data_IF_941143691957
#
_entry.id   IF_941143691957
#
_cell.length_a   1.000
_cell.length_b   1.000
_cell.length_c   1.000
_cell.angle_alpha   90.00
_cell.angle_beta   90.00
_cell.angle_gamma   90.00
#
_symmetry.space_group_name_H-M   'P 1'
#
loop_
_entity.id
_entity.type
_entity.pdbx_description
1 polymer ?
#
# COMPACT_ATOMS: atom_id res chain seq x y z
N UNK A 1 38.31 -2.11 1.39
CA UNK A 1 37.86 -1.75 2.04
C UNK A 1 37.69 -0.20 1.26
N UNK A 2 36.65 0.14 0.83
CA UNK A 2 36.18 1.68 0.59
C UNK A 2 36.61 2.83 1.68
N UNK A 3 37.41 3.64 1.52
CA UNK A 3 38.05 4.65 2.11
C UNK A 3 36.63 5.49 2.18
N UNK A 4 36.00 5.96 3.29
CA UNK A 4 35.40 6.35 3.76
C UNK A 4 35.44 8.07 3.55
N UNK A 5 34.41 8.77 3.01
CA UNK A 5 34.96 10.13 2.89
C UNK A 5 34.38 10.94 4.19
N UNK A 6 34.80 12.12 4.47
CA UNK A 6 34.84 13.06 5.48
C UNK A 6 33.33 13.89 4.71
N UNK A 7 32.71 14.30 5.81
CA UNK A 7 31.22 14.98 5.92
C UNK A 7 31.86 16.30 4.82
N UNK A 8 32.60 17.34 4.85
CA UNK A 8 33.11 18.09 4.36
C UNK A 8 33.58 18.02 2.84
N UNK A 9 34.09 17.00 2.38
CA UNK A 9 34.69 16.19 1.14
C UNK A 9 33.03 15.96 0.33
N UNK A 10 32.59 15.29 1.22
CA UNK A 10 31.16 14.70 0.69
C UNK A 10 30.51 15.84 0.12
N UNK A 11 30.05 16.82 1.36
CA UNK A 11 29.20 18.13 0.71
C UNK A 11 29.80 19.16 -0.63
N UNK A 12 31.47 19.00 -0.76
CA UNK A 12 31.98 19.61 -1.60
C UNK A 12 31.47 18.88 -3.28
N UNK A 13 31.89 17.49 -2.98
CA UNK A 13 31.76 16.79 -3.96
C UNK A 13 30.43 16.80 -4.87
N UNK A 14 29.38 17.14 -3.74
CA UNK A 14 28.13 16.86 -4.33
C UNK A 14 27.91 15.52 -4.47
N UNK A 15 28.54 14.15 -4.48
CA UNK A 15 28.22 12.57 -4.38
C UNK A 15 29.00 12.48 -3.39
N UNK A 16 28.53 10.42 -2.93
CA UNK A 16 29.63 10.22 -2.09
C UNK A 16 28.59 8.89 -1.92
N UNK A 17 28.95 7.68 -1.56
CA UNK A 17 28.20 6.35 -1.01
C UNK A 17 27.90 6.71 0.02
N UNK A 18 27.11 5.30 0.06
CA UNK A 18 25.92 5.68 1.52
C UNK A 18 26.22 6.00 2.77
N UNK A 19 27.52 5.05 2.90
CA UNK A 19 28.09 5.78 4.09
C UNK A 19 28.55 7.03 4.15
N UNK A 20 29.49 7.88 3.21
CA UNK A 20 29.36 9.12 2.92
C UNK A 20 28.38 10.16 2.96
N UNK A 21 27.40 9.02 2.41
CA UNK A 21 25.94 10.32 2.57
C UNK A 21 25.54 9.96 4.28
N UNK A 22 26.06 9.14 5.09
CA UNK A 22 25.33 8.65 6.43
C UNK A 22 25.80 9.85 7.47
N UNK A 23 27.57 10.27 7.09
CA UNK A 23 28.25 10.67 7.70
C UNK A 23 28.23 12.05 7.73
N UNK A 24 27.84 12.32 6.20
CA UNK A 24 27.27 13.86 5.75
C UNK A 24 25.75 13.95 6.39
N UNK A 25 24.84 13.12 6.53
CA UNK A 25 23.38 13.57 7.24
C UNK A 25 23.73 13.84 9.30
N UNK A 26 24.33 13.09 9.72
CA UNK A 26 25.03 12.98 11.17
C UNK A 26 25.42 14.01 11.34
N UNK A 27 26.33 14.72 10.54
CA UNK A 27 27.09 16.20 10.61
C UNK A 27 26.19 17.11 10.53
N UNK A 28 25.55 17.26 9.19
CA UNK A 28 24.33 18.03 8.93
C UNK A 28 23.34 18.23 10.38
N UNK A 29 22.98 17.40 11.27
CA UNK A 29 22.27 17.55 12.11
C UNK A 29 22.76 17.60 13.60
N UNK A 30 23.75 17.43 13.50
CA UNK A 30 24.51 17.88 14.55
C UNK A 30 24.77 19.14 14.34
N UNK A 31 25.57 19.66 13.60
CA UNK A 31 25.17 21.46 13.57
C UNK A 31 24.00 22.03 13.43
N UNK A 32 22.98 21.36 13.12
CA UNK A 32 21.55 22.03 13.24
C UNK A 32 21.19 21.92 14.96
N UNK A 33 21.91 21.12 15.62
CA UNK A 33 21.54 21.24 17.33
C UNK A 33 20.81 20.17 17.32
N UNK A 34 20.81 19.02 16.84
CA UNK A 34 19.87 17.64 17.14
C UNK A 34 21.18 16.75 17.67
N UNK A 35 20.70 15.56 18.12
CA UNK A 35 21.24 14.73 18.86
C UNK A 35 21.63 13.13 17.41
N UNK A 36 21.96 13.23 16.51
CA UNK A 36 21.52 12.30 15.65
C UNK A 36 22.71 11.03 16.17
N UNK A 37 22.18 9.61 15.56
CA UNK A 37 22.83 8.19 16.15
C UNK A 37 22.84 7.81 14.66
N UNK A 38 23.96 6.58 14.60
CA UNK A 38 24.44 6.03 13.29
C UNK A 38 23.87 4.86 13.76
N UNK A 39 22.98 4.18 12.79
CA UNK A 39 22.32 2.95 12.74
C UNK A 39 22.74 2.37 11.86
N UNK A 40 23.26 0.42 11.95
CA UNK A 40 23.34 -0.33 10.62
C UNK A 40 21.90 -1.01 10.54
N UNK A 41 21.70 -0.78 9.71
CA UNK A 41 20.10 -1.81 9.20
C UNK A 41 20.59 -2.77 9.11
N UNK A 42 19.60 -3.79 9.23
CA UNK A 42 19.88 -5.55 8.87
C UNK A 42 18.74 -4.99 7.28
N UNK A 43 19.27 -6.68 6.52
CA UNK A 43 18.56 -6.76 5.39
C UNK A 43 17.99 -7.81 6.01
N UNK A 44 18.08 -8.46 7.38
CA UNK A 44 17.40 -9.64 7.27
C UNK A 44 15.50 -9.18 7.45
N UNK A 45 14.68 -10.49 7.10
CA UNK A 45 13.32 -10.17 7.31
C UNK A 45 13.18 -10.06 8.77
N UNK A 46 12.16 -9.48 8.98
CA UNK A 46 11.52 -8.72 9.96
C UNK A 46 10.64 -10.04 11.12
N UNK A 47 11.20 -11.57 11.16
CA UNK A 47 10.39 -12.67 11.34
C UNK A 47 10.98 -12.94 13.00
N UNK A 48 10.26 -12.89 13.60
CA UNK A 48 10.91 -13.22 14.94
C UNK A 48 11.93 -14.12 15.33
N UNK A 49 11.88 -15.45 14.69
CA UNK A 49 13.33 -16.55 14.63
C UNK A 49 13.88 -16.12 14.29
N UNK A 50 13.92 -15.22 13.46
CA UNK A 50 15.64 -14.51 12.41
C UNK A 50 15.87 -13.38 13.37
N UNK A 51 15.18 -12.36 13.75
CA UNK A 51 15.52 -11.68 14.24
C UNK A 51 15.85 -12.03 15.62
N UNK A 52 15.16 -12.90 16.61
CA UNK A 52 15.74 -13.47 17.81
C UNK A 52 17.49 -13.77 17.53
N UNK A 53 17.81 -14.40 16.68
CA UNK A 53 18.80 -15.11 16.31
C UNK A 53 19.96 -14.14 16.30
N UNK A 54 19.68 -12.90 15.33
CA UNK A 54 20.53 -11.62 14.93
C UNK A 54 20.47 -10.82 16.15
N UNK A 55 19.90 -10.80 17.25
CA UNK A 55 19.82 -9.83 18.50
C UNK A 55 20.37 -10.66 19.48
N UNK A 56 20.90 -11.69 18.96
CA UNK A 56 21.56 -12.46 20.35
C UNK A 56 22.84 -12.82 19.78
N UNK A 57 23.04 -13.34 18.04
CA UNK A 57 24.51 -13.38 17.83
C UNK A 57 24.64 -12.18 16.86
N UNK A 58 24.82 -10.75 16.49
CA UNK A 58 24.56 -10.18 15.68
C UNK A 58 26.12 -10.30 15.13
N UNK A 59 25.75 -10.53 13.52
CA UNK A 59 27.10 -10.34 12.48
C UNK A 59 27.25 -9.60 11.78
N UNK A 60 28.39 -8.88 11.73
CA UNK A 60 28.75 -7.52 10.51
C UNK A 60 27.97 -7.92 9.23
N UNK A 61 28.14 -9.01 8.71
CA UNK A 61 27.44 -9.44 7.37
C UNK A 61 25.70 -8.45 7.49
N UNK A 62 25.29 -8.79 8.43
CA UNK A 62 23.63 -8.99 8.84
C UNK A 62 23.03 -7.70 8.91
N UNK A 63 24.06 -6.32 9.27
CA UNK A 63 23.98 -4.84 9.51
C UNK A 63 24.80 -4.22 8.46
N UNK A 64 24.00 -4.15 7.32
CA UNK A 64 25.33 -3.56 6.13
C UNK A 64 24.82 -2.13 6.09
N UNK A 65 23.37 -1.79 6.18
CA UNK A 65 23.05 -0.56 5.25
C UNK A 65 23.35 0.52 6.34
N UNK A 66 23.92 1.96 6.47
CA UNK A 66 24.49 2.52 7.17
C UNK A 66 23.03 3.79 7.08
N UNK A 67 22.41 4.22 8.53
CA UNK A 67 21.69 5.34 8.63
C UNK A 67 21.92 5.85 9.84
N UNK A 68 21.06 6.96 9.85
CA UNK A 68 20.67 8.28 10.97
C UNK A 68 19.66 8.16 11.33
N UNK A 69 19.57 8.07 12.28
CA UNK A 69 18.62 8.11 13.53
C UNK A 69 18.69 9.19 14.39
N UNK A 70 17.66 10.06 14.53
CA UNK A 70 17.78 11.33 14.96
C UNK A 70 15.72 11.18 15.80
N UNK A 71 15.65 11.82 16.97
CA UNK A 71 14.33 11.93 17.84
C UNK A 71 14.32 13.40 17.67
N UNK A 72 13.07 13.36 17.12
CA UNK A 72 12.35 15.00 17.43
C UNK A 72 10.94 14.95 17.63
N UNK A 73 10.33 15.73 18.93
CA UNK A 73 9.45 15.66 19.46
C UNK A 73 8.81 14.53 19.92
N UNK A 74 10.12 12.99 20.60
CA UNK A 74 9.64 12.06 20.73
C UNK A 74 9.44 11.00 19.68
N UNK A 75 9.44 10.99 18.17
CA UNK A 75 9.45 10.68 17.43
C UNK A 75 10.68 10.14 16.49
N UNK A 76 11.06 9.04 16.62
CA UNK A 76 12.24 8.63 15.83
C UNK A 76 11.97 8.75 14.09
N UNK A 77 13.15 9.34 13.56
CA UNK A 77 13.13 9.27 12.30
C UNK A 77 14.84 8.52 11.43
N UNK A 78 14.57 8.04 10.93
CA UNK A 78 15.65 7.44 9.93
C UNK A 78 15.82 7.67 8.63
N UNK A 79 17.01 8.37 8.29
CA UNK A 79 17.66 9.00 7.06
C UNK A 79 18.68 8.11 6.53
N UNK A 80 18.67 8.11 5.21
CA UNK A 80 19.53 7.56 4.03
C UNK A 80 19.41 6.31 3.51
N UNK A 81 18.12 5.99 4.07
CA UNK A 81 17.40 4.66 3.00
C UNK A 81 16.02 5.17 1.70
N UNK A 82 15.73 6.07 2.24
CA UNK A 82 14.63 6.60 1.57
C UNK A 82 15.12 7.63 -0.08
N UNK A 83 14.62 8.23 -1.14
CA UNK A 83 15.02 9.16 -1.92
C UNK A 83 14.22 10.38 -1.69
N UNK A 84 14.65 11.22 -2.72
CA UNK A 84 13.81 12.97 -2.71
C UNK A 84 12.39 12.91 -2.89
N UNK A 85 11.86 11.92 -3.44
CA UNK A 85 10.33 11.90 -3.80
C UNK A 85 9.74 11.32 -2.26
N UNK A 86 10.43 10.43 -1.30
CA UNK A 86 9.54 10.36 -0.46
C UNK A 86 9.33 10.99 0.49
N UNK A 87 8.32 10.43 1.78
CA UNK A 87 7.80 11.28 2.70
C UNK A 87 8.95 10.96 4.03
N UNK A 88 9.24 12.07 4.30
CA UNK A 88 10.41 12.30 5.54
C UNK A 88 9.89 11.41 6.65
N UNK A 89 10.17 10.40 7.15
CA UNK A 89 9.55 9.41 8.09
C UNK A 89 9.15 7.98 7.52
N UNK A 90 9.17 8.29 6.08
CA UNK A 90 9.14 6.67 5.74
C UNK A 90 10.27 6.16 5.92
N UNK A 91 10.28 4.87 5.98
CA UNK A 91 11.76 3.99 6.15
C UNK A 91 11.11 2.32 4.64
N UNK A 92 12.19 2.08 4.45
CA UNK A 92 12.49 1.19 3.30
C UNK A 92 12.82 -0.18 4.42
N UNK A 93 13.24 0.39 5.59
CA UNK A 93 13.48 -1.15 6.60
C UNK A 93 12.74 -1.17 7.51
N UNK A 94 11.68 -0.82 7.27
CA UNK A 94 10.20 -0.87 8.65
C UNK A 94 10.17 -2.23 9.16
N UNK A 95 9.98 -2.30 10.20
CA UNK A 95 10.33 -3.37 10.99
C UNK A 95 11.16 -4.82 11.24
N UNK A 96 12.21 -4.02 10.61
CA UNK A 96 14.00 -4.60 10.51
C UNK A 96 14.84 -4.26 11.42
N UNK A 97 15.71 -5.28 12.02
CA UNK A 97 16.39 -4.57 13.67
C UNK A 97 17.55 -3.80 12.59
N UNK A 98 18.00 -2.90 13.59
CA UNK A 98 19.13 -1.48 13.79
C UNK A 98 20.15 -1.72 14.84
N UNK A 99 21.00 -1.82 14.48
CA UNK A 99 22.67 -1.85 15.46
C UNK A 99 22.92 -0.30 15.55
N UNK A 100 22.75 0.12 16.69
CA UNK A 100 22.66 1.18 17.38
C UNK A 100 24.86 1.36 17.29
N UNK A 101 25.41 1.82 16.69
CA UNK A 101 26.86 2.18 17.13
C UNK A 101 27.24 2.52 18.12
N UNK A 102 26.43 3.93 18.72
CA UNK A 102 26.99 4.36 19.51
C UNK A 102 26.98 3.07 21.28
N UNK A 103 26.26 2.80 21.13
CA UNK A 103 25.86 2.22 21.96
C UNK A 103 25.72 0.50 21.89
N UNK A 104 25.96 -0.47 20.60
CA UNK A 104 26.23 -1.46 20.60
C UNK A 104 24.97 -1.59 20.60
N UNK A 105 23.73 -1.92 21.00
CA UNK A 105 22.04 -2.00 21.16
C UNK A 105 21.84 -2.78 20.05
N UNK A 106 20.69 -3.28 20.02
CA UNK A 106 19.96 -3.74 18.89
C UNK A 106 18.63 -2.67 18.77
N UNK A 107 17.98 -2.35 17.87
CA UNK A 107 16.90 -1.10 17.70
C UNK A 107 15.84 -2.48 16.83
N UNK A 108 14.34 -1.78 17.08
CA UNK A 108 13.71 -2.25 16.12
C UNK A 108 13.36 -0.88 14.91
N UNK A 109 13.59 -0.82 13.69
CA UNK A 109 13.55 0.34 12.81
C UNK A 109 11.59 0.44 12.33
N UNK A 110 11.48 1.65 12.56
CA UNK A 110 9.58 1.92 12.44
C UNK A 110 9.74 3.55 11.92
N UNK A 111 9.03 3.01 10.96
CA UNK A 111 8.34 4.09 10.01
C UNK A 111 7.97 5.19 11.24
N UNK A 112 7.82 6.46 10.76
CA UNK A 112 7.09 7.82 11.60
C UNK A 112 5.85 7.02 11.78
N UNK A 113 4.92 7.57 12.52
CA UNK A 113 3.78 7.96 12.36
C UNK A 113 2.87 8.07 11.00
N UNK A 114 2.15 7.31 10.67
CA UNK A 114 1.25 7.39 9.57
C UNK A 114 2.32 7.34 8.02
N UNK A 115 3.62 7.15 8.25
CA UNK A 115 4.87 6.84 7.19
C UNK A 115 4.83 5.14 6.86
N UNK A 116 4.23 4.25 7.48
CA UNK A 116 3.98 2.80 7.01
C UNK A 116 3.67 2.98 5.80
N UNK A 117 3.97 1.68 4.85
CA UNK A 117 3.48 1.24 3.85
C UNK A 117 1.59 0.80 3.87
N UNK A 118 0.77 1.70 2.99
CA UNK A 118 -0.64 1.17 3.10
C UNK A 118 -1.02 2.38 1.84
N UNK A 119 -1.87 1.70 1.36
CA UNK A 119 -3.35 2.38 0.33
C UNK A 119 -4.76 2.16 0.74
N UNK A 120 -4.92 3.77 0.63
CA UNK A 120 -6.96 3.55 0.17
C UNK A 120 -7.45 3.69 -0.43
N UNK A 121 -8.01 3.42 -1.24
CA UNK A 121 -8.89 3.25 -2.24
C UNK A 121 -10.45 3.58 -1.91
N UNK A 122 -11.22 4.84 -2.65
CA UNK A 122 -12.67 4.92 -2.56
C UNK A 122 -13.00 5.09 -3.78
N UNK A 123 -13.85 4.12 -4.04
CA UNK A 123 -15.02 4.00 -5.33
C UNK A 123 -16.07 4.84 -5.00
N UNK A 124 -16.56 5.61 -5.73
CA UNK A 124 -18.20 5.83 -5.50
C UNK A 124 -19.20 5.69 -6.82
N UNK A 125 -20.12 4.94 -6.55
CA UNK A 125 -20.61 4.51 -8.07
C UNK A 125 -22.43 5.08 -7.71
N UNK A 126 -22.93 6.15 -8.47
CA UNK A 126 -23.86 6.39 -8.97
C UNK A 126 -24.27 5.88 -10.24
N UNK A 127 -25.51 4.55 -9.74
CA UNK A 127 -26.35 3.71 -10.76
C UNK A 127 -27.43 4.32 -10.81
N UNK A 128 -28.21 4.33 -12.17
CA UNK A 128 -29.36 4.99 -12.96
C UNK A 128 -30.19 3.80 -13.08
N UNK A 129 -31.34 4.25 -12.84
CA UNK A 129 -32.55 3.07 -13.34
C UNK A 129 -32.39 2.52 -15.25
N UNK A 130 -31.52 3.13 -15.52
CA UNK A 130 -31.27 2.43 -17.34
C UNK A 130 -29.73 1.27 -17.01
N UNK A 131 -28.96 1.46 -15.74
CA UNK A 131 -27.63 0.79 -15.81
C UNK A 131 -26.70 1.43 -16.15
N UNK A 132 -26.68 2.84 -16.47
CA UNK A 132 -25.58 3.75 -16.26
C UNK A 132 -24.92 4.27 -15.20
N UNK A 133 -23.91 3.80 -15.32
CA UNK A 133 -23.38 4.24 -13.82
C UNK A 133 -21.93 5.72 -14.20
N UNK A 134 -22.27 6.32 -13.22
CA UNK A 134 -20.87 7.24 -12.73
C UNK A 134 -19.88 6.59 -11.85
N UNK A 135 -18.59 6.16 -12.14
CA UNK A 135 -17.60 5.76 -11.27
C UNK A 135 -16.60 6.68 -11.11
N UNK A 136 -16.57 7.32 -9.83
CA UNK A 136 -15.20 7.89 -8.93
C UNK A 136 -14.36 7.02 -8.65
N UNK A 137 -13.23 7.20 -8.51
CA UNK A 137 -11.90 6.54 -7.84
C UNK A 137 -11.37 7.80 -7.68
N UNK A 138 -10.60 7.81 -6.10
CA UNK A 138 -10.22 8.32 -5.63
C UNK A 138 -8.99 7.58 -4.95
N UNK A 139 -7.74 7.20 -4.50
CA UNK A 139 -6.40 6.80 -4.47
C UNK A 139 -5.85 7.48 -3.26
N UNK A 140 -5.42 7.00 -2.18
CA UNK A 140 -4.54 7.53 -1.21
C UNK A 140 -3.20 6.54 -1.26
N UNK A 141 -1.77 7.19 -1.45
CA UNK A 141 -0.71 6.48 -1.25
C UNK A 141 -0.04 6.90 0.10
N UNK A 142 0.40 6.05 0.89
CA UNK A 142 1.26 6.33 2.44
C UNK A 142 2.46 5.27 2.53
N UNK A 143 3.08 5.52 2.53
CA UNK A 143 5.03 4.86 3.06
C UNK A 143 6.13 4.88 1.55
N UNK A 144 6.26 3.85 1.28
CA UNK A 144 6.82 3.54 -0.09
C UNK A 144 6.18 3.66 -1.40
N UNK A 145 4.93 3.46 -1.09
CA UNK A 145 4.01 3.94 -2.17
C UNK A 145 3.68 5.00 -2.46
N UNK A 146 3.59 5.63 -2.05
CA UNK A 146 3.96 7.56 -1.67
C UNK A 146 5.18 7.51 -2.36
N UNK A 147 6.14 7.55 -2.35
CA UNK A 147 7.69 7.68 -2.65
C UNK A 147 7.59 7.20 -4.38
N UNK A 148 6.97 6.18 -4.41
CA UNK A 148 7.30 5.44 -5.57
C UNK A 148 5.97 6.16 -6.67
N UNK A 149 5.27 6.17 -6.32
CA UNK A 149 4.21 7.08 -7.40
C UNK A 149 4.43 8.71 -7.27
N UNK A 150 5.11 9.25 -6.24
CA UNK A 150 5.60 10.56 -6.27
C UNK A 150 6.99 10.68 -7.51
N UNK A 151 7.96 9.83 -7.42
CA UNK A 151 8.69 9.42 -8.59
C UNK A 151 8.06 9.46 -9.91
N UNK A 152 7.12 8.32 -9.90
CA UNK A 152 6.74 8.23 -11.45
C UNK A 152 6.28 9.05 -11.91
N UNK A 153 5.03 9.99 -11.31
CA UNK A 153 4.08 11.25 -11.95
C UNK A 153 5.44 12.18 -11.91
N UNK A 154 6.37 12.33 -11.30
CA UNK A 154 7.40 13.66 -10.99
C UNK A 154 8.29 13.88 -12.38
N UNK A 155 8.70 12.37 -13.37
CA UNK A 155 9.56 12.26 -14.11
C UNK A 155 8.56 11.99 -15.59
N UNK A 156 7.45 11.90 -15.50
CA UNK A 156 6.29 11.06 -16.40
C UNK A 156 5.83 11.70 -17.70
N UNK A 157 6.54 12.10 -18.39
CA UNK A 157 6.52 12.63 -20.29
C UNK A 157 4.48 12.98 -19.82
N UNK A 158 4.52 14.04 -20.67
CA UNK A 158 3.14 14.11 -21.11
C UNK A 158 1.95 12.95 -21.60
N UNK A 159 2.79 12.91 -22.38
CA UNK A 159 2.30 11.30 -23.18
C UNK A 159 1.84 10.01 -22.80
N UNK A 160 2.71 9.76 -21.84
CA UNK A 160 3.04 8.45 -21.12
C UNK A 160 2.04 8.32 -19.71
N UNK A 161 1.68 10.20 -19.26
CA UNK A 161 0.91 10.54 -18.25
C UNK A 161 -0.57 10.11 -19.10
N UNK A 162 -0.83 10.80 -20.68
CA UNK A 162 -2.25 10.30 -20.61
C UNK A 162 -2.33 8.84 -21.29
N UNK A 163 -1.33 7.83 -21.53
CA UNK A 163 -1.37 6.42 -21.86
C UNK A 163 -1.87 6.07 -20.63
N UNK A 164 -1.18 6.49 -19.43
CA UNK A 164 -1.39 5.78 -17.99
C UNK A 164 -3.05 5.69 -17.54
N UNK A 165 -3.37 7.15 -17.75
CA UNK A 165 -5.48 7.11 -17.80
C UNK A 165 -5.99 6.84 -18.60
N UNK A 166 -5.38 6.86 -20.24
CA UNK A 166 -6.72 5.93 -20.89
C UNK A 166 -6.30 4.25 -20.47
N UNK A 167 -5.16 3.66 -19.67
CA UNK A 167 -5.25 2.75 -19.32
C UNK A 167 -5.72 2.37 -17.84
N UNK A 168 -5.92 3.22 -17.11
CA UNK A 168 -6.68 3.40 -15.81
C UNK A 168 -8.18 3.21 -16.03
N UNK A 169 -8.66 4.16 -16.76
CA UNK A 169 -9.97 4.25 -17.30
C UNK A 169 -10.13 2.98 -17.73
N UNK A 170 -9.84 2.58 -19.13
CA UNK A 170 -10.26 1.12 -19.43
C UNK A 170 -10.33 0.20 -18.52
N UNK A 171 -9.31 -0.27 -17.08
CA UNK A 171 -9.38 -1.25 -16.16
C UNK A 171 -10.56 -0.91 -15.29
N UNK A 172 -11.59 0.44 -14.70
CA UNK A 172 -12.33 0.27 -14.17
C UNK A 172 -13.61 -0.26 -14.96
N UNK A 173 -13.78 -0.28 -16.23
CA UNK A 173 -14.59 -1.24 -17.05
C UNK A 173 -14.72 -1.62 -18.56
N UNK A 174 -15.48 -2.31 -19.43
CA UNK A 174 -15.17 -2.08 -20.97
C UNK A 174 -15.88 -1.04 -21.12
N UNK A 175 -15.74 -0.01 -21.81
CA UNK A 175 -16.55 0.52 -22.77
C UNK A 175 -16.40 2.31 -21.79
N UNK A 176 -15.68 2.07 -20.48
CA UNK A 176 -15.40 3.38 -19.90
C UNK A 176 -15.25 4.20 -20.65
N UNK A 177 -16.09 5.79 -20.09
CA UNK A 177 -15.13 6.91 -20.48
C UNK A 177 -15.13 8.01 -19.58
N UNK A 178 -13.72 8.54 -20.02
CA UNK A 178 -13.17 9.41 -19.02
C UNK A 178 -14.35 10.41 -18.79
N UNK A 179 -14.70 11.02 -17.35
CA UNK A 179 -15.45 12.43 -17.22
C UNK A 179 -14.26 13.25 -16.69
N UNK A 180 -13.54 14.55 -17.36
CA UNK A 180 -12.58 15.19 -17.09
C UNK A 180 -11.31 14.71 -17.45
N UNK A 181 -10.20 15.35 -16.12
CA UNK A 181 -8.58 14.59 -16.18
C UNK A 181 -8.18 13.74 -15.36
N UNK A 182 -7.16 13.03 -15.79
CA UNK A 182 -6.52 12.41 -14.29
C UNK A 182 -6.11 13.56 -13.66
N UNK A 183 -6.01 14.02 -11.98
CA UNK A 183 -5.67 14.68 -11.12
C UNK A 183 -4.97 13.37 -9.93
N UNK A 184 -3.08 14.16 -9.96
CA UNK A 184 -2.38 14.01 -9.28
C UNK A 184 -2.04 14.68 -8.09
N UNK A 185 -1.37 14.64 -6.95
CA UNK A 185 -1.13 15.63 -6.06
C UNK A 185 -0.39 14.90 -5.32
N UNK A 186 1.24 15.13 -5.19
CA UNK A 186 2.02 14.58 -4.41
C UNK A 186 3.48 15.40 -3.56
N UNK A 187 2.55 17.03 -3.72
CA UNK A 187 3.16 18.01 -3.13
C UNK A 187 2.80 18.43 -1.68
N UNK A 188 1.64 17.11 -1.58
CA UNK A 188 1.36 17.14 -0.10
C UNK A 188 0.89 15.42 0.17
N UNK A 189 1.33 15.24 1.72
CA UNK A 189 1.14 13.77 2.07
C UNK A 189 -0.12 13.33 2.66
N UNK A 190 -1.00 12.35 2.67
CA UNK A 190 -0.27 11.20 1.55
C UNK A 190 -0.76 11.62 0.29
N UNK A 191 0.23 11.06 -1.06
CA UNK A 191 -0.25 11.14 -2.66
C UNK A 191 -1.88 11.02 -2.98
N UNK A 192 -2.29 11.81 -3.77
CA UNK A 192 -3.45 11.46 -4.05
C UNK A 192 -3.54 10.95 -5.96
N UNK A 193 -4.52 10.48 -5.68
CA UNK A 193 -4.79 10.27 -7.72
C UNK A 193 -6.31 10.42 -7.50
N UNK A 194 -7.09 10.90 -8.12
CA UNK A 194 -8.25 10.88 -8.44
C UNK A 194 -8.84 10.69 -10.06
N UNK A 195 -9.86 9.88 -10.51
CA UNK A 195 -10.43 10.23 -11.65
C UNK A 195 -11.94 9.94 -11.80
N UNK A 196 -12.97 10.52 -12.52
CA UNK A 196 -14.10 9.95 -12.81
C UNK A 196 -14.23 9.15 -14.11
N UNK A 197 -15.17 8.51 -14.25
CA UNK A 197 -15.60 7.70 -15.84
C UNK A 197 -16.89 7.68 -15.51
N UNK A 198 -17.45 7.16 -17.03
CA UNK A 198 -19.29 7.39 -16.83
C UNK A 198 -19.08 5.89 -18.28
N UNK A 199 -19.87 4.57 -17.75
CA UNK A 199 -20.25 3.83 -18.64
C UNK A 199 -21.85 3.64 -18.43
N UNK A 200 -22.04 3.43 -19.92
CA UNK A 200 -23.42 3.20 -20.19
C UNK A 200 -24.15 2.18 -19.32
N UNK A 201 -23.16 1.21 -19.44
CA UNK A 201 -24.05 -0.25 -19.43
C UNK A 201 -23.37 -0.84 -18.44
N UNK A 202 -22.99 -0.25 -17.49
CA UNK A 202 -22.56 -0.66 -16.28
C UNK A 202 -23.36 -1.84 -16.09
N UNK A 203 -24.20 -1.53 -15.04
CA UNK A 203 -25.57 -2.34 -14.97
C UNK A 203 -26.78 -2.89 -15.55
N UNK A 204 -27.00 -4.08 -15.58
CA UNK A 204 -27.43 -5.34 -16.93
C UNK A 204 -28.65 -4.77 -16.44
N UNK A 205 -29.87 -4.46 -16.72
CA UNK A 205 -31.69 -4.28 -16.70
C UNK A 205 -32.61 -5.43 -17.26
N UNK A 206 -32.74 -6.20 -16.69
CA UNK A 206 -33.33 -7.21 -16.81
C UNK A 206 -34.98 -8.09 -16.64
N UNK A 207 -35.71 -6.87 -16.91
CA UNK A 207 -37.19 -7.11 -16.32
C UNK A 207 -37.28 -6.31 -15.26
N UNK A 208 -37.38 -6.77 -13.85
CA UNK A 208 -37.57 -6.30 -12.92
C UNK A 208 -36.71 -6.45 -12.10
N UNK A 209 -35.20 -7.02 -12.38
CA UNK A 209 -33.67 -6.91 -12.04
C UNK A 209 -32.86 -5.86 -12.59
N UNK A 210 -31.91 -5.65 -12.10
CA UNK A 210 -31.06 -5.12 -12.08
C UNK A 210 -29.73 -5.29 -11.44
N UNK A 211 -28.58 -5.17 -12.52
CA UNK A 211 -27.18 -6.42 -11.19
C UNK A 211 -26.19 -6.04 -12.10
N UNK A 212 -25.35 -5.57 -11.39
CA UNK A 212 -24.10 -5.14 -11.49
C UNK A 212 -22.82 -5.78 -10.55
N UNK A 213 -21.15 -5.82 -10.95
CA UNK A 213 -20.20 -6.36 -9.97
C UNK A 213 -19.77 -4.88 -9.42
N UNK A 214 -18.67 -4.88 -8.71
CA UNK A 214 -18.11 -4.04 -8.07
C UNK A 214 -16.57 -3.61 -9.18
N UNK A 215 -15.75 -2.48 -9.14
CA UNK A 215 -15.57 -2.50 -10.05
C UNK A 215 -13.72 -2.65 -9.71
N UNK A 216 -13.84 -3.24 -8.95
CA UNK A 216 -13.11 -4.35 -8.22
C UNK A 216 -12.53 -5.71 -8.51
N UNK A 217 -11.56 -6.29 -7.54
CA UNK A 217 -11.64 -7.91 -6.84
C UNK A 217 -10.54 -7.59 -6.00
N UNK A 218 -10.53 -7.70 -4.89
CA UNK A 218 -9.93 -7.92 -3.78
C UNK A 218 -9.20 -9.03 -3.75
N UNK A 219 -7.81 -8.97 -3.49
CA UNK A 219 -6.82 -9.55 -3.30
C UNK A 219 -5.84 -9.63 -2.49
N UNK A 220 -5.43 -10.90 -1.48
CA UNK A 220 -4.35 -10.30 -0.15
C UNK A 220 -2.71 -10.84 0.09
N UNK A 221 -2.64 -12.03 -1.03
CA UNK A 221 -1.96 -12.72 -1.68
C UNK A 221 -1.77 -12.91 -2.83
N UNK A 222 0.04 -13.16 -3.08
CA UNK A 222 0.22 -13.21 -4.65
C UNK A 222 0.34 -14.39 -4.73
N UNK A 223 -0.76 -15.39 -4.62
CA UNK A 223 -0.82 -16.83 -5.30
C UNK A 223 -0.96 -17.03 -6.41
N UNK A 224 -0.64 -18.26 -7.19
CA UNK A 224 -0.79 -18.24 -8.55
C UNK A 224 -0.96 -19.82 -8.56
N UNK A 225 -0.46 -21.12 -7.80
CA UNK A 225 -0.35 -22.19 -8.52
C UNK A 225 -1.21 -22.78 -7.28
N UNK A 226 -2.22 -24.10 -7.31
CA UNK A 226 -2.72 -24.74 -6.14
C UNK A 226 -1.54 -25.40 -5.44
N UNK A 227 -1.18 -25.78 -5.77
CA UNK A 227 0.00 -25.76 -4.51
C UNK A 227 1.38 -25.80 -4.96
N UNK A 228 2.17 -26.01 -3.69
CA UNK A 228 3.50 -25.45 -3.63
C UNK A 228 4.60 -26.58 -2.58
N UNK A 229 6.01 -26.77 -3.16
CA UNK A 229 6.85 -27.45 -2.93
C UNK A 229 7.34 -26.48 -2.01
N UNK A 230 7.63 -25.25 -2.38
CA UNK A 230 8.52 -24.62 -1.40
C UNK A 230 8.06 -23.68 -0.29
N UNK A 231 8.56 -23.05 0.53
CA UNK A 231 7.35 -21.76 1.43
C UNK A 231 7.32 -20.57 0.30
N UNK A 232 6.63 -20.18 1.01
CA UNK A 232 5.99 -19.08 0.55
C UNK A 232 6.62 -17.88 1.28
N UNK A 233 7.25 -16.63 1.13
CA UNK A 233 7.94 -15.88 1.71
C UNK A 233 7.02 -14.55 1.56
N UNK A 234 6.56 -13.69 2.53
CA UNK A 234 6.14 -12.44 2.87
C UNK A 234 7.03 -11.48 3.47
N UNK A 235 7.92 -10.55 2.61
CA UNK A 235 8.98 -9.92 3.38
C UNK A 235 8.32 -8.96 3.75
N UNK A 236 7.76 -8.30 3.93
CA UNK A 236 6.88 -6.94 4.43
C UNK A 236 5.45 -6.42 4.15
N UNK A 237 4.83 -6.20 5.50
CA UNK A 237 3.59 -6.10 5.65
C UNK A 237 3.02 -4.96 4.95
N UNK A 238 1.71 -4.84 4.63
CA UNK A 238 1.12 -3.86 3.74
C UNK A 238 -0.45 -3.77 4.43
N UNK A 239 -1.15 -2.30 4.37
CA UNK A 239 -2.69 -2.39 4.21
C UNK A 239 -2.95 -1.95 3.37
N UNK A 240 -4.57 -2.37 2.91
CA UNK A 240 -4.95 -1.70 2.02
C UNK A 240 -6.40 -1.07 2.46
N UNK A 241 -7.27 -0.14 2.42
CA UNK A 241 -8.38 -0.23 2.32
C UNK A 241 -9.28 0.18 1.27
N UNK A 242 -9.68 -0.31 0.67
CA UNK A 242 -11.12 -0.30 -0.10
C UNK A 242 -12.39 -0.21 0.51
N UNK A 243 -12.72 1.34 0.22
CA UNK A 243 -14.17 1.89 0.38
C UNK A 243 -15.38 1.83 -0.66
N UNK A 244 -16.23 1.50 -0.85
CA UNK A 244 -17.25 1.88 -1.64
C UNK A 244 -18.40 2.01 -1.62
N UNK A 245 -18.81 3.46 -1.84
CA UNK A 245 -20.13 4.17 -1.69
C UNK A 245 -21.12 3.70 -2.93
N UNK A 246 -22.13 3.04 -3.19
CA UNK A 246 -22.76 3.08 -4.10
C UNK A 246 -24.12 3.54 -3.75
N UNK A 247 -24.60 4.32 -4.16
CA UNK A 247 -25.82 5.46 -4.54
C UNK A 247 -27.17 4.75 -5.51
N UNK A 248 -27.91 3.64 -4.80
CA UNK A 248 -28.84 2.56 -5.05
C UNK A 248 -29.84 3.72 -6.45
N UNK A 249 -29.72 3.20 -7.54
CA UNK A 249 -30.79 3.63 -8.25
C UNK A 249 -32.38 3.82 -7.95
N UNK A 250 -33.34 4.72 -8.02
CA UNK A 250 -34.58 5.19 -7.62
C UNK A 250 -35.41 3.96 -7.92
N UNK A 251 -35.60 3.08 -9.24
CA UNK A 251 -36.41 2.19 -8.90
C UNK A 251 -36.54 1.00 -8.39
N UNK A 252 -34.98 0.84 -8.47
CA UNK A 252 -33.92 -0.39 -8.39
C UNK A 252 -33.56 -0.37 -6.67
N UNK A 253 -34.27 -0.22 -5.80
CA UNK A 253 -33.60 -0.09 -4.15
C UNK A 253 -33.95 -1.60 -3.24
N UNK A 254 -34.49 -2.28 -3.64
CA UNK A 254 -34.46 -3.81 -3.19
C UNK A 254 -33.41 -4.60 -3.16
N UNK A 255 -32.41 -4.95 -2.26
CA UNK A 255 -31.56 -4.98 -2.55
C UNK A 255 -31.62 -7.16 -2.07
N UNK A 256 -31.56 -7.58 -3.20
CA UNK A 256 -31.86 -9.08 -3.35
C UNK A 256 -30.12 -9.99 -3.03
N UNK A 257 -29.28 -9.38 -3.46
CA UNK A 257 -27.72 -9.75 -3.27
C UNK A 257 -26.82 -8.90 -3.40
N UNK A 258 -26.15 -8.59 -2.33
CA UNK A 258 -24.83 -7.87 -2.38
C UNK A 258 -23.82 -8.90 -1.29
N UNK A 259 -22.98 -8.41 -1.28
CA UNK A 259 -21.43 -8.76 -0.35
C UNK A 259 -21.79 -8.47 0.67
N UNK A 260 -21.73 -9.60 1.70
CA UNK A 260 -21.70 -10.11 3.11
C UNK A 260 -20.71 -9.60 3.75
N UNK A 261 -20.69 -9.28 5.10
CA UNK A 261 -19.83 -8.70 5.65
C UNK A 261 -19.02 -9.85 6.43
N UNK A 262 -17.64 -10.50 6.16
CA UNK A 262 -17.22 -11.48 6.70
C UNK A 262 -15.81 -11.06 7.00
N UNK A 263 -15.18 -12.05 7.82
CA UNK A 263 -13.79 -11.92 8.05
C UNK A 263 -12.92 -13.35 7.88
N UNK A 264 -11.73 -12.89 7.05
CA UNK A 264 -11.21 -14.15 6.55
C UNK A 264 -9.78 -14.04 6.78
N UNK A 265 -8.87 -15.17 7.55
CA UNK A 265 -7.69 -14.81 8.12
C UNK A 265 -6.82 -16.12 7.35
N UNK A 266 -5.40 -16.13 7.28
CA UNK A 266 -5.00 -16.96 6.75
C UNK A 266 -3.64 -16.49 7.49
N UNK A 267 -2.52 -17.75 7.48
CA UNK A 267 -0.70 -16.96 7.92
C UNK A 267 0.00 -15.93 7.20
N UNK A 268 0.15 -14.82 7.78
CA UNK A 268 0.67 -13.27 7.03
C UNK A 268 -0.34 -13.05 6.48
N UNK A 269 -1.47 -12.92 6.73
CA UNK A 269 -2.23 -12.10 6.84
C UNK A 269 -3.72 -11.77 6.73
N UNK A 270 -4.50 -10.65 6.79
CA UNK A 270 -6.17 -11.11 7.11
C UNK A 270 -7.32 -9.93 6.24
N UNK A 271 -8.35 -10.37 6.01
CA UNK A 271 -9.41 -9.19 5.11
C UNK A 271 -10.51 -9.46 5.89
N UNK A 272 -11.04 -8.20 6.29
CA UNK A 272 -12.24 -7.94 7.01
C UNK A 272 -13.26 -6.85 6.03
N UNK A 273 -14.49 -7.64 5.88
CA UNK A 273 -15.51 -7.17 4.64
C UNK A 273 -16.06 -6.15 5.54
N UNK A 274 -17.05 -5.46 5.16
CA UNK A 274 -17.72 -4.94 6.31
C UNK A 274 -18.52 -4.39 5.34
N UNK A 275 -20.07 -4.81 5.05
CA UNK A 275 -21.04 -4.10 4.46
C UNK A 275 -22.39 -3.42 5.29
N UNK A 276 -22.75 -2.55 4.82
CA UNK A 276 -23.92 -1.35 5.29
C UNK A 276 -24.87 -0.72 4.76
N UNK A 277 -25.70 -1.22 4.83
CA UNK A 277 -26.81 -0.59 3.65
C UNK A 277 -27.81 0.26 4.28
N UNK A 278 -28.30 1.67 3.87
CA UNK A 278 -29.60 2.02 4.13
C UNK A 278 -30.77 2.30 3.09
N UNK A 279 -31.71 2.66 2.99
CA UNK A 279 -32.42 3.12 1.72
C UNK A 279 -32.37 3.19 0.22
N UNK A 280 -30.90 4.36 0.29
CA UNK A 280 -30.47 4.69 -0.70
C UNK A 280 -29.34 4.60 -1.10
N UNK A 281 -28.38 3.82 -0.25
CA UNK A 281 -26.67 3.74 -0.11
C UNK A 281 -26.49 2.55 0.56
N UNK A 282 -25.73 1.83 -0.35
CA UNK A 282 -24.80 0.91 0.17
C UNK A 282 -23.31 1.29 0.64
N UNK A 283 -22.62 0.71 1.51
CA UNK A 283 -21.27 0.68 1.83
C UNK A 283 -20.54 -0.20 1.90
N UNK A 284 -19.48 -0.19 1.35
CA UNK A 284 -18.36 -1.73 1.58
C UNK A 284 -17.10 -1.59 1.61
N UNK A 285 -16.75 -2.18 2.98
CA UNK A 285 -15.17 -1.69 3.17
C UNK A 285 -14.78 -2.92 3.21
N UNK A 286 -13.59 -3.11 2.87
CA UNK A 286 -12.51 -4.30 2.26
C UNK A 286 -11.55 -3.72 3.58
N UNK A 287 -11.05 -4.11 4.51
CA UNK A 287 -9.78 -3.91 5.14
C UNK A 287 -8.95 -5.10 5.26
N UNK A 288 -7.71 -4.98 4.18
CA UNK A 288 -6.84 -5.97 3.47
C UNK A 288 -5.88 -5.80 4.36
N UNK A 289 -4.66 -6.77 5.41
CA UNK A 289 -3.67 -6.54 6.17
C UNK A 289 -2.54 -7.55 5.99
N UNK A 290 -1.38 -7.62 5.33
CA UNK A 290 -0.75 -8.66 5.13
C UNK A 290 0.43 -8.16 6.13
N UNK A 291 1.12 -9.28 7.08
CA UNK A 291 2.18 -9.38 7.78
C UNK A 291 3.51 -10.07 7.24
N UNK A 292 4.65 -9.56 7.42
CA UNK A 292 6.23 -10.39 7.31
C UNK A 292 5.76 -12.04 7.64
N UNK A 293 5.77 -12.82 6.91
CA UNK A 293 5.77 -14.43 7.25
C UNK A 293 6.89 -15.51 6.53
N UNK A 294 6.90 -16.52 6.45
CA UNK A 294 7.00 -17.66 6.49
C UNK A 294 6.23 -18.69 6.41
N UNK A 295 5.59 -19.13 5.50
CA UNK A 295 4.02 -19.73 5.03
C UNK A 295 4.75 -21.06 4.32
N UNK A 296 4.57 -22.66 5.34
CA UNK A 296 4.77 -23.59 4.75
C UNK A 296 3.86 -24.07 3.80
N UNK A 297 4.08 -25.04 3.27
CA UNK A 297 3.70 -25.39 2.14
C UNK A 297 2.31 -26.35 2.45
N UNK A 298 2.28 -26.81 3.67
CA UNK A 298 1.35 -27.23 3.98
C UNK A 298 0.24 -26.54 4.64
N UNK A 299 0.31 -24.82 4.87
CA UNK A 299 -0.50 -23.83 5.02
C UNK A 299 -0.75 -23.19 4.02
N UNK A 300 -0.08 -23.17 2.94
CA UNK A 300 -0.48 -22.59 1.46
C UNK A 300 -1.81 -22.75 1.28
N UNK A 301 -2.77 -23.94 1.00
CA UNK A 301 -4.12 -24.26 0.76
C UNK A 301 -5.31 -23.05 2.05
N UNK A 302 -4.74 -22.61 3.23
CA UNK A 302 -5.39 -21.79 4.02
C UNK A 302 -5.48 -20.42 2.90
N UNK A 303 -4.25 -20.13 2.44
CA UNK A 303 -4.26 -18.62 1.07
C UNK A 303 -5.01 -18.57 0.58
N UNK A 304 -5.25 -20.04 -0.04
CA UNK A 304 -5.84 -20.38 -1.46
C UNK A 304 -7.19 -20.24 -1.30
N UNK A 305 -8.08 -20.56 0.51
CA UNK A 305 -9.42 -20.42 0.27
C UNK A 305 -9.61 -18.87 0.88
N UNK A 306 -9.15 -18.28 1.13
CA UNK A 306 -8.89 -16.36 1.60
C UNK A 306 -9.02 -16.16 -0.09
N UNK A 307 -7.88 -16.45 -0.79
CA UNK A 307 -8.23 -15.93 -2.19
C UNK A 307 -9.66 -15.89 -2.85
N UNK A 308 -9.64 -17.43 -2.85
CA UNK A 308 -11.29 -17.78 -3.16
C UNK A 308 -12.14 -16.97 -2.97
N UNK A 309 -12.33 -16.70 -1.91
CA UNK A 309 -13.30 -16.17 -0.97
C UNK A 309 -13.35 -14.44 -1.19
N UNK A 310 -12.52 -14.08 -1.52
CA UNK A 310 -12.37 -12.68 -2.11
C UNK A 310 -12.71 -12.59 -3.12
N UNK A 311 -12.22 -13.50 -4.33
CA UNK A 311 -12.63 -13.91 -5.72
C UNK A 311 -13.77 -14.58 -6.31
N UNK A 312 -15.07 -14.84 -5.18
CA UNK A 312 -15.76 -15.88 -5.49
C UNK A 312 -17.02 -14.46 -5.85
N UNK A 313 -17.92 -14.77 -6.83
CA UNK A 313 -18.92 -14.08 -7.43
C UNK A 313 -20.05 -13.47 -6.62
N UNK A 314 -19.92 -14.04 -4.98
CA UNK A 314 -20.91 -13.17 -4.39
C UNK A 314 -20.08 -12.22 -3.20
N UNK A 315 -18.90 -11.98 -3.57
CA UNK A 315 -18.17 -11.07 -2.85
C UNK A 315 -18.21 -9.75 -3.60
N UNK A 316 -18.79 -9.67 -4.95
CA UNK A 316 -18.88 -8.35 -5.72
C UNK A 316 -20.09 -8.15 -6.28
N UNK A 317 -20.75 -8.96 -6.52
CA UNK A 317 -22.16 -8.81 -7.29
C UNK A 317 -23.42 -8.67 -6.79
N UNK A 318 -24.23 -7.54 -6.80
CA UNK A 318 -25.39 -6.65 -6.99
C UNK A 318 -26.66 -7.40 -7.38
N UNK A 319 -27.23 -7.64 -6.97
CA UNK A 319 -28.51 -7.90 -7.63
C UNK A 319 -29.68 -6.80 -6.74
N UNK A 320 -30.28 -6.29 -7.53
CA UNK A 320 -31.14 -5.29 -7.15
C UNK A 320 -32.65 -5.49 -7.92
N UNK A 321 -33.93 -5.40 -7.48
CA UNK A 321 -34.89 -5.84 -7.37
C UNK A 321 -36.18 -4.62 -7.45
N UNK A 322 -37.11 -4.20 -8.40
CA UNK A 322 -37.74 -3.01 -8.70
C UNK A 322 -39.03 -3.45 -7.92
N UNK A 323 -39.44 -2.33 -7.07
CA UNK A 323 -41.05 -2.23 -6.39
C UNK A 323 -41.68 -2.35 -6.80
#
# INVERSE_FOLDING_TARGET
MSELSAADTTLADGYGHLADRAILFHALLTAAGFHPEFVLASELPPLTGITGVAKTFPLPQDFQYPMVKVVVAGQAYYLNDTDQYSQLGATAHDGRLGLVLASRASTEIHAAKNCGNAMKTLYTLSVTDTGRTRVGVTRYYYGGGYGAKNHYFSELPPEECRRYFQETVSQVAQGARPVGGLTTKFDSYPGLEQFTVDVDNYAVVDGKYLYFDLPFTASLFPVGDDHRVLPLFISQGSQETIRTEITLPTDFHRIVIAPQSERLAAPGGTAKITSTTTADQCVITDDLETTPAIIAPADYPALLKVESALRRKSAKVFLLEKE
#
